data_IF_011810357201
#
_entry.id   IF_011810357201
#
_cell.length_a   1.000
_cell.length_b   1.000
_cell.length_c   1.000
_cell.angle_alpha   90.00
_cell.angle_beta   90.00
_cell.angle_gamma   90.00
#
_symmetry.space_group_name_H-M   'P 1'
#
loop_
_entity.id
_entity.type
_entity.pdbx_description
1 polymer ?
#
# COMPACT_ATOMS: atom_id res chain seq x y z
N UNK A 1 -23.68 17.52 -14.11
CA UNK A 1 -22.59 18.15 -13.95
C UNK A 1 -21.45 17.71 -13.52
N UNK A 2 -20.15 17.27 -14.17
CA UNK A 2 -19.42 16.20 -14.52
C UNK A 2 -18.96 16.55 -12.78
N UNK A 3 -18.83 14.92 -12.27
CA UNK A 3 -18.11 14.59 -11.14
C UNK A 3 -16.65 14.84 -10.68
N UNK A 4 -16.29 15.59 -10.16
CA UNK A 4 -14.74 15.97 -9.79
C UNK A 4 -14.04 14.73 -10.01
N UNK A 5 -13.13 14.38 -10.16
CA UNK A 5 -12.10 13.25 -10.63
C UNK A 5 -11.67 13.26 -9.42
N UNK A 6 -12.08 12.65 -8.05
CA UNK A 6 -10.97 12.01 -7.32
C UNK A 6 -9.77 11.40 -7.90
N UNK A 7 -8.56 11.79 -7.19
CA UNK A 7 -7.49 11.57 -7.82
C UNK A 7 -7.47 10.00 -7.90
N UNK A 8 -6.84 9.71 -8.87
CA UNK A 8 -6.96 8.30 -9.34
C UNK A 8 -5.93 7.37 -8.10
N UNK A 9 -6.72 6.48 -7.92
CA UNK A 9 -6.28 5.31 -7.16
C UNK A 9 -5.37 4.33 -8.47
N UNK A 10 -4.17 3.86 -7.98
CA UNK A 10 -3.04 3.32 -8.95
C UNK A 10 -3.99 2.31 -9.28
N UNK A 11 -3.97 1.77 -10.47
CA UNK A 11 -4.70 0.43 -11.20
C UNK A 11 -3.43 -1.10 -10.79
N UNK A 12 -3.94 -2.00 -10.03
CA UNK A 12 -3.37 -2.96 -9.95
C UNK A 12 -3.93 -4.24 -10.99
N UNK A 13 -2.79 -3.96 -11.82
CA UNK A 13 -2.34 -5.61 -12.76
C UNK A 13 -1.82 -6.63 -11.60
N UNK A 14 -3.50 -8.00 -11.64
CA UNK A 14 -3.28 -9.38 -10.79
C UNK A 14 -4.09 -10.03 -12.20
N UNK A 15 -3.47 -11.57 -12.37
CA UNK A 15 -3.91 -12.77 -12.75
C UNK A 15 -4.82 -12.17 -14.57
N UNK A 16 -4.08 -11.42 -15.04
CA UNK A 16 -4.73 -10.95 -16.23
C UNK A 16 -5.91 -9.85 -16.63
N UNK A 17 -6.34 -9.04 -14.94
CA UNK A 17 -7.32 -8.16 -14.54
C UNK A 17 -6.82 -6.99 -14.10
N UNK A 18 -7.27 -5.95 -14.82
CA UNK A 18 -7.36 -4.50 -14.51
C UNK A 18 -7.59 -4.48 -13.18
N UNK A 19 -7.66 -3.57 -11.49
CA UNK A 19 -8.06 -3.70 -10.86
C UNK A 19 -7.93 -2.05 -9.88
N UNK A 20 -9.03 -1.60 -9.63
CA UNK A 20 -8.75 -0.19 -8.85
C UNK A 20 -10.04 0.22 -8.03
N UNK A 21 -9.69 0.78 -7.14
CA UNK A 21 -10.91 1.32 -5.86
C UNK A 21 -11.53 2.42 -6.52
N UNK A 22 -12.80 2.58 -6.65
CA UNK A 22 -13.87 3.70 -6.41
C UNK A 22 -14.64 4.05 -5.21
N UNK A 23 -15.35 4.92 -5.28
CA UNK A 23 -16.01 5.35 -4.06
C UNK A 23 -17.37 5.53 -4.77
N UNK A 24 -18.05 4.74 -3.96
CA UNK A 24 -19.53 5.18 -4.55
C UNK A 24 -20.48 5.43 -3.62
N UNK A 25 -21.30 6.47 -3.77
CA UNK A 25 -22.12 6.79 -2.76
C UNK A 25 -23.90 6.51 -3.08
N UNK A 26 -24.36 5.86 -2.02
CA UNK A 26 -25.77 5.34 -2.32
C UNK A 26 -26.37 5.85 -0.90
N UNK A 27 -27.48 6.66 -0.99
CA UNK A 27 -28.72 6.82 0.08
C UNK A 27 -27.81 7.93 1.14
N UNK A 28 -26.61 8.79 1.03
CA UNK A 28 -26.01 9.25 2.17
C UNK A 28 -24.97 8.54 1.86
N UNK A 29 -24.76 7.30 1.98
CA UNK A 29 -23.33 6.57 2.46
C UNK A 29 -22.73 6.34 1.65
N UNK A 30 -21.37 6.32 2.27
CA UNK A 30 -20.29 6.36 1.06
C UNK A 30 -19.69 4.64 1.44
N UNK A 31 -19.57 4.76 -0.09
CA UNK A 31 -19.24 2.84 0.23
C UNK A 31 -18.05 2.33 -0.78
N UNK A 32 -16.69 1.39 -0.42
CA UNK A 32 -15.88 1.79 -1.75
C UNK A 32 -15.79 -0.05 -2.28
N UNK A 33 -15.55 0.39 -3.46
CA UNK A 33 -16.01 -0.89 -4.60
C UNK A 33 -14.73 -1.12 -5.15
N UNK A 34 -14.26 -2.46 -5.64
CA UNK A 34 -13.10 -2.71 -6.36
C UNK A 34 -13.79 -2.89 -7.71
N UNK A 35 -13.60 -1.95 -8.68
CA UNK A 35 -13.65 -2.29 -9.96
C UNK A 35 -12.74 -3.10 -10.82
N UNK A 36 -13.20 -4.55 -11.77
CA UNK A 36 -12.79 -5.28 -12.13
C UNK A 36 -12.33 -4.94 -13.61
N UNK A 37 -11.49 -5.16 -14.30
CA UNK A 37 -11.53 -4.73 -15.90
C UNK A 37 -10.61 -6.16 -16.53
N UNK A 38 -11.09 -7.75 -16.60
CA UNK A 38 -10.63 -8.19 -17.20
C UNK A 38 -10.51 -8.37 -19.10
N UNK A 39 -8.89 -8.64 -19.20
CA UNK A 39 -8.29 -7.76 -20.14
C UNK A 39 -8.78 -8.66 -21.24
N UNK A 40 -8.86 -10.20 -20.69
CA UNK A 40 -9.12 -10.87 -21.59
C UNK A 40 -10.43 -11.48 -22.37
N UNK A 41 -11.39 -10.98 -21.78
CA UNK A 41 -12.65 -11.25 -22.06
C UNK A 41 -13.57 -9.24 -22.48
N UNK A 42 -12.58 -8.70 -21.88
CA UNK A 42 -12.55 -7.14 -22.52
C UNK A 42 -14.03 -6.80 -21.32
N UNK A 43 -14.29 -7.02 -20.38
CA UNK A 43 -15.15 -6.87 -18.89
C UNK A 43 -15.32 -6.23 -18.22
N UNK A 44 -16.45 -5.71 -17.93
CA UNK A 44 -15.99 -4.73 -16.33
C UNK A 44 -16.95 -6.00 -15.42
N UNK A 45 -16.41 -5.94 -14.73
CA UNK A 45 -16.92 -6.13 -13.59
C UNK A 45 -16.95 -5.46 -11.75
N UNK A 46 -17.60 -5.94 -11.13
CA UNK A 46 -17.55 -5.45 -9.93
C UNK A 46 -17.45 -5.95 -8.35
N UNK A 47 -16.47 -5.70 -7.37
CA UNK A 47 -16.57 -6.26 -6.69
C UNK A 47 -16.47 -5.48 -4.99
N UNK A 48 -17.72 -6.16 -3.94
CA UNK A 48 -17.48 -5.16 -2.72
C UNK A 48 -16.21 -5.49 -2.13
N UNK A 49 -15.80 -3.97 -1.53
CA UNK A 49 -14.64 -4.14 -0.78
C UNK A 49 -15.02 -4.53 0.50
N UNK A 50 -13.98 -5.52 1.72
CA UNK A 50 -14.14 -5.73 2.82
C UNK A 50 -14.52 -4.04 4.07
N UNK A 51 -14.01 -2.98 3.13
CA UNK A 51 -13.88 -2.07 3.98
C UNK A 51 -15.20 -1.31 4.10
N UNK A 52 -15.48 -1.00 5.52
CA UNK A 52 -17.16 -0.35 5.60
C UNK A 52 -16.68 0.60 6.77
N UNK A 53 -16.05 1.61 6.33
CA UNK A 53 -16.30 3.05 7.25
C UNK A 53 -16.34 4.41 6.76
N UNK A 54 -17.07 5.54 7.18
CA UNK A 54 -17.88 6.42 6.70
C UNK A 54 -16.19 7.42 7.35
N UNK A 55 -15.38 6.89 6.93
CA UNK A 55 -13.94 8.04 7.10
C UNK A 55 -12.74 7.67 6.78
N UNK A 56 -12.75 7.34 5.74
CA UNK A 56 -11.49 6.34 5.12
C UNK A 56 -11.22 7.66 4.58
N UNK A 57 -9.65 8.33 4.93
CA UNK A 57 -8.70 9.22 3.86
C UNK A 57 -8.45 8.64 2.75
N UNK A 58 -8.27 7.57 3.19
CA UNK A 58 -7.15 7.31 1.68
C UNK A 58 -7.50 5.29 1.70
N UNK A 59 -7.53 4.54 0.29
CA UNK A 59 -7.83 3.86 0.36
C UNK A 59 -6.53 3.49 -1.64
N UNK A 60 -5.92 2.58 -1.28
CA UNK A 60 -5.08 1.99 -2.06
C UNK A 60 -5.17 0.51 -2.23
N UNK A 61 -4.95 -0.04 -3.66
CA UNK A 61 -5.08 -1.62 -3.87
C UNK A 61 -3.25 -2.08 -4.36
N UNK A 62 -2.83 -3.08 -3.94
CA UNK A 62 -2.31 -3.42 -4.38
C UNK A 62 -1.69 -5.25 -4.37
N UNK A 63 -1.18 -5.28 -5.39
CA UNK A 63 -0.81 -7.02 -5.44
C UNK A 63 0.40 -7.88 -4.34
N UNK A 64 -0.31 -8.77 -3.95
CA UNK A 64 0.61 -9.25 -3.15
C UNK A 64 0.78 -11.43 -2.90
N UNK A 65 1.75 -11.64 -3.69
CA UNK A 65 1.48 -13.27 -3.79
C UNK A 65 0.77 -14.08 -4.54
N UNK A 66 0.49 -13.10 -5.56
CA UNK A 66 -0.87 -13.48 -6.15
C UNK A 66 -2.34 -12.98 -5.86
N UNK A 67 -2.00 -12.64 -4.82
CA UNK A 67 -3.17 -12.12 -3.85
C UNK A 67 -3.71 -10.70 -4.29
N UNK A 68 -4.90 -9.94 -4.51
CA UNK A 68 -5.66 -8.80 -4.25
C UNK A 68 -5.41 -7.78 -2.75
N UNK A 69 -4.02 -7.09 -2.14
CA UNK A 69 -4.38 -6.03 -0.79
C UNK A 69 -4.98 -5.46 -1.27
N UNK A 70 -5.46 -4.84 0.31
CA UNK A 70 -6.12 -3.54 0.40
C UNK A 70 -5.46 -3.17 1.04
N UNK A 71 -5.17 -1.54 1.55
CA UNK A 71 -5.05 -0.83 2.26
C UNK A 71 -5.94 0.30 2.88
N UNK A 72 -6.19 0.80 3.69
CA UNK A 72 -6.84 2.04 3.91
C UNK A 72 -7.08 2.60 5.41
N UNK A 73 -6.72 3.91 5.27
CA UNK A 73 -6.66 5.11 6.39
C UNK A 73 -7.11 5.79 7.09
N UNK A 74 -7.34 5.89 7.86
CA UNK A 74 -8.50 6.62 8.60
C UNK A 74 -7.35 7.91 9.41
N UNK A 75 -7.20 8.95 9.44
CA UNK A 75 -6.38 10.72 9.80
C UNK A 75 -6.68 10.12 11.71
N UNK A 76 -8.21 10.44 11.83
CA UNK A 76 -8.87 10.82 13.06
C UNK A 76 -8.47 9.84 13.77
N UNK A 77 -8.27 8.89 13.58
CA UNK A 77 -8.11 7.29 14.36
C UNK A 77 -6.36 6.88 14.62
N UNK A 78 -5.65 7.99 13.56
CA UNK A 78 -4.46 7.58 12.82
C UNK A 78 -4.19 6.34 13.13
N UNK A 79 -4.79 5.13 12.09
CA UNK A 79 -5.42 3.89 12.04
C UNK A 79 -4.97 3.70 10.63
N UNK A 80 -4.42 2.64 10.20
CA UNK A 80 -3.92 2.08 8.94
C UNK A 80 -4.82 0.80 9.21
N UNK A 81 -5.17 -0.07 8.10
CA UNK A 81 -6.06 -1.14 7.86
C UNK A 81 -5.23 -1.99 6.74
N UNK A 82 -4.88 -3.11 6.81
CA UNK A 82 -4.62 -4.08 5.43
C UNK A 82 -5.23 -5.15 5.40
N UNK A 83 -6.16 -5.05 4.13
CA UNK A 83 -6.29 -6.47 4.20
C UNK A 83 -6.52 -7.92 3.21
N UNK A 84 -6.53 -8.37 3.01
CA UNK A 84 -6.41 -9.67 1.78
C UNK A 84 -7.37 -9.89 1.33
N UNK A 85 -7.59 -9.84 0.26
CA UNK A 85 -9.38 -10.01 0.09
C UNK A 85 -10.07 -11.43 -0.47
N UNK A 86 -9.01 -12.15 -0.59
CA UNK A 86 -9.03 -13.46 -0.74
C UNK A 86 -9.93 -14.09 0.73
N UNK A 87 -9.25 -14.36 2.09
CA UNK A 87 -8.99 -14.27 3.34
C UNK A 87 -10.08 -13.54 4.00
N UNK A 88 -9.92 -12.39 3.59
CA UNK A 88 -10.35 -11.11 4.60
C UNK A 88 -9.69 -10.98 5.93
N UNK A 89 -8.74 -11.91 5.78
CA UNK A 89 -7.53 -11.07 7.07
C UNK A 89 -7.37 -9.92 7.20
N UNK A 90 -7.43 -9.45 8.47
CA UNK A 90 -6.84 -7.63 8.79
C UNK A 90 -6.26 -7.78 9.59
N UNK A 91 -5.37 -6.75 8.97
CA UNK A 91 -4.16 -5.97 9.89
C UNK A 91 -4.22 -4.83 10.07
N UNK A 92 -4.71 -4.36 11.43
CA UNK A 92 -4.45 -3.12 12.24
C UNK A 92 -3.02 -2.58 12.65
N UNK A 93 -2.69 -1.52 12.11
CA UNK A 93 -1.53 -0.12 12.32
C UNK A 93 -1.82 0.65 13.23
N UNK A 94 -1.61 0.92 14.33
CA UNK A 94 -1.80 2.63 14.78
C UNK A 94 -0.75 2.81 14.55
N UNK A 95 -0.69 4.04 14.13
CA UNK A 95 0.65 5.16 13.89
C UNK A 95 0.57 6.27 15.34
N UNK A 96 1.56 6.25 15.81
CA UNK A 96 1.46 7.31 16.73
C UNK A 96 1.11 9.13 16.09
N UNK A 97 0.37 9.60 17.12
CA UNK A 97 -0.10 10.92 16.68
C UNK A 97 1.14 11.99 16.22
N UNK A 98 1.23 12.69 15.35
CA UNK A 98 1.63 13.82 15.21
C UNK A 98 1.21 15.18 15.16
N UNK A 99 1.51 16.02 15.20
CA UNK A 99 1.07 17.43 15.27
C UNK A 99 0.43 17.30 13.53
N UNK A 100 -1.10 18.04 14.10
CA UNK A 100 -1.98 18.10 13.21
C UNK A 100 -1.50 18.36 11.63
N UNK A 101 -0.79 19.46 11.58
CA UNK A 101 -0.13 20.13 10.81
C UNK A 101 0.87 19.67 9.47
N UNK A 102 1.27 18.33 9.84
CA UNK A 102 2.81 17.43 9.53
C UNK A 102 2.43 16.68 7.95
N UNK A 103 3.00 16.74 7.00
CA UNK A 103 3.09 16.15 6.08
C UNK A 103 3.77 14.81 6.15
N UNK A 104 2.29 13.84 5.61
CA UNK A 104 2.38 12.06 6.15
C UNK A 104 1.60 11.40 5.31
N UNK A 105 2.48 10.48 4.55
CA UNK A 105 2.04 9.18 3.56
C UNK A 105 2.10 7.97 4.03
N UNK A 106 1.47 7.10 3.76
CA UNK A 106 1.41 5.50 4.17
C UNK A 106 1.79 4.46 2.52
N UNK A 107 2.72 4.09 2.74
CA UNK A 107 2.60 2.89 1.37
C UNK A 107 3.02 1.09 2.03
N UNK A 108 1.89 0.31 1.88
CA UNK A 108 2.40 -0.54 1.33
C UNK A 108 3.07 -1.48 0.72
N UNK A 109 4.44 -2.23 1.19
CA UNK A 109 5.14 -2.86 0.17
C UNK A 109 4.94 -4.16 0.32
N UNK A 110 4.78 -5.17 -0.65
CA UNK A 110 4.60 -6.24 -0.84
C UNK A 110 6.10 -6.55 -0.60
N UNK A 111 6.55 -7.41 0.03
CA UNK A 111 8.11 -8.20 0.81
C UNK A 111 8.15 -9.59 -0.18
N UNK A 112 8.97 -10.16 -0.09
CA UNK A 112 9.23 -11.61 -0.38
C UNK A 112 8.36 -12.36 0.86
N UNK A 113 7.18 -12.62 0.51
CA UNK A 113 6.12 -13.36 1.85
C UNK A 113 6.10 -12.50 2.97
N UNK A 114 6.22 -11.40 3.07
CA UNK A 114 6.18 -10.25 4.38
C UNK A 114 5.60 -9.03 4.02
N UNK A 115 4.51 -8.51 4.45
CA UNK A 115 4.16 -7.25 4.02
C UNK A 115 4.77 -6.36 4.97
N UNK A 116 5.31 -5.35 4.40
CA UNK A 116 6.16 -3.98 4.95
C UNK A 116 5.48 -2.74 4.80
N UNK A 117 5.45 -2.20 5.98
CA UNK A 117 4.25 -1.08 5.85
C UNK A 117 5.11 0.15 6.26
N UNK A 118 5.07 1.15 5.32
CA UNK A 118 5.93 2.40 5.46
C UNK A 118 5.20 3.66 5.49
N UNK A 119 5.52 4.10 6.93
CA UNK A 119 5.18 5.39 7.36
C UNK A 119 5.78 6.58 7.11
N UNK A 120 5.51 7.61 6.14
CA UNK A 120 6.30 8.91 6.09
C UNK A 120 5.74 9.45 6.72
N UNK A 121 6.21 10.05 8.00
CA UNK A 121 6.16 11.55 9.00
C UNK A 121 7.28 12.54 8.56
N UNK A 122 6.89 13.56 8.34
CA UNK A 122 7.66 14.75 8.56
C UNK A 122 8.92 14.42 7.44
N UNK A 123 10.17 14.58 8.56
CA UNK A 123 11.48 14.09 7.96
C UNK A 123 11.71 12.35 8.11
N UNK A 124 10.58 11.49 8.88
CA UNK A 124 11.11 10.41 9.22
C UNK A 124 10.23 9.21 7.94
N UNK A 125 10.72 8.61 8.11
CA UNK A 125 10.15 7.37 7.48
C UNK A 125 10.43 6.35 8.46
N UNK A 126 9.19 5.53 8.47
CA UNK A 126 8.92 4.10 9.40
C UNK A 126 8.62 3.02 8.95
N UNK A 127 9.13 2.04 9.27
CA UNK A 127 9.02 0.76 8.92
C UNK A 127 8.38 0.01 9.99
N UNK A 128 6.98 -0.42 9.47
CA UNK A 128 6.23 -0.89 10.79
C UNK A 128 6.11 -2.50 9.72
N UNK A 129 5.75 -3.61 10.83
CA UNK A 129 5.91 -5.07 10.61
C UNK A 129 4.39 -4.98 10.60
N UNK A 130 3.74 -6.62 9.63
CA UNK A 130 2.42 -6.82 10.70
C UNK A 130 1.51 -7.07 11.75
N UNK A 131 2.33 -6.96 12.47
CA UNK A 131 2.14 -7.04 14.10
C UNK A 131 1.73 -5.42 14.63
N UNK A 132 2.13 -4.65 13.56
CA UNK A 132 1.99 -3.04 13.72
C UNK A 132 3.07 -2.60 14.39
N UNK A 133 4.13 -3.16 14.84
CA UNK A 133 5.81 -3.05 15.62
C UNK A 133 6.19 -1.97 14.49
N UNK A 134 6.95 -1.07 14.74
CA UNK A 134 7.97 -0.25 14.56
C UNK A 134 9.12 -1.26 14.82
N UNK A 135 9.39 -1.73 13.04
CA UNK A 135 10.88 -2.12 12.83
C UNK A 135 12.19 -1.54 12.47
N UNK A 136 11.93 -0.78 12.40
CA UNK A 136 12.93 0.39 11.81
C UNK A 136 12.72 1.94 11.59
N UNK A 137 13.53 2.86 12.08
CA UNK A 137 12.83 4.33 11.50
C UNK A 137 13.79 5.12 10.78
N UNK A 138 14.19 5.93 9.52
CA UNK A 138 14.90 6.39 9.06
C UNK A 138 14.92 8.05 8.79
N UNK A 139 15.89 8.71 9.08
CA UNK A 139 15.71 10.15 8.73
C UNK A 139 16.71 10.56 8.03
N UNK A 140 15.53 10.98 6.72
CA UNK A 140 15.82 11.65 5.89
C UNK A 140 14.72 12.65 5.01
N UNK A 141 15.59 13.47 5.20
CA UNK A 141 14.47 15.21 4.25
C UNK A 141 14.38 14.75 2.66
N UNK A 142 12.94 15.14 2.32
CA UNK A 142 12.79 15.24 0.74
C UNK A 142 12.76 13.14 0.31
N UNK A 143 12.11 12.21 0.96
CA UNK A 143 11.96 10.90 0.78
C UNK A 143 10.82 10.72 0.69
N UNK A 144 10.65 10.08 -0.36
CA UNK A 144 9.08 9.46 -0.74
C UNK A 144 8.85 8.09 -1.19
N UNK A 145 7.84 7.36 -0.47
CA UNK A 145 7.90 5.84 0.02
C UNK A 145 7.08 5.68 -1.46
N UNK A 146 7.27 4.25 -1.85
CA UNK A 146 6.70 3.93 -3.28
C UNK A 146 6.39 2.41 -3.10
N UNK A 147 5.53 2.31 -3.56
CA UNK A 147 5.05 0.96 -3.58
C UNK A 147 5.59 0.08 -4.88
N UNK A 148 6.66 0.74 -5.56
CA UNK A 148 7.15 -0.11 -6.63
C UNK A 148 8.41 -0.60 -6.08
N UNK A 149 8.87 -1.97 -6.05
CA UNK A 149 10.45 -2.63 -5.69
C UNK A 149 11.38 -2.82 -6.98
N UNK A 150 12.33 -2.05 -6.65
CA UNK A 150 13.46 -2.25 -7.41
C UNK A 150 13.87 -3.63 -7.36
N UNK A 151 13.76 -4.68 -8.89
CA UNK A 151 14.59 -6.05 -8.50
C UNK A 151 15.82 -5.32 -8.34
N UNK A 152 16.27 -6.27 -7.86
CA UNK A 152 18.08 -6.78 -7.88
C UNK A 152 18.46 -6.60 -9.29
N UNK A 153 19.33 -6.03 -9.55
CA UNK A 153 19.59 -6.35 -11.29
C UNK A 153 20.74 -7.34 -10.62
N UNK A 154 20.33 -8.76 -11.73
CA UNK A 154 21.60 -9.65 -11.90
C UNK A 154 23.24 -9.01 -12.64
N UNK A 155 22.77 -7.83 -13.51
CA UNK A 155 24.50 -7.49 -14.13
C UNK A 155 24.84 -6.45 -13.00
N UNK A 156 26.07 -6.91 -12.40
CA UNK A 156 26.56 -6.00 -11.97
C UNK A 156 26.99 -4.44 -12.24
N UNK A 157 26.16 -2.84 -11.93
CA UNK A 157 26.11 -1.90 -12.13
C UNK A 157 27.49 -1.70 -11.64
N UNK A 158 28.40 -0.81 -12.32
CA UNK A 158 29.29 0.19 -11.53
C UNK A 158 29.04 1.06 -10.98
N UNK A 159 27.12 1.35 -10.67
CA UNK A 159 26.76 2.81 -10.00
C UNK A 159 26.98 2.24 -8.61
N UNK A 160 27.04 0.73 -8.58
CA UNK A 160 27.00 0.28 -7.00
C UNK A 160 28.36 -0.36 -6.76
N UNK A 161 29.00 0.58 -6.73
CA UNK A 161 30.50 -0.41 -5.96
C UNK A 161 30.39 -1.29 -5.37
N UNK A 162 30.66 -2.40 -5.08
CA UNK A 162 30.75 -3.62 -4.57
C UNK A 162 31.53 -3.02 -2.83
N UNK A 163 30.73 -2.39 -2.49
CA UNK A 163 31.22 -2.15 -0.64
C UNK A 163 31.72 -3.02 -0.10
N UNK A 164 33.34 -3.71 0.01
CA UNK A 164 34.02 -4.54 0.95
C UNK A 164 33.23 -3.86 2.43
N UNK A 165 32.49 -4.63 2.71
CA UNK A 165 31.88 -4.19 4.45
C UNK A 165 30.47 -4.22 4.32
N UNK A 166 30.06 -4.15 3.53
CA UNK A 166 28.52 -3.82 3.56
C UNK A 166 27.94 -5.47 3.29
N UNK A 167 27.67 -6.15 4.65
CA UNK A 167 26.96 -7.24 4.43
C UNK A 167 25.71 -7.48 4.66
N UNK A 168 25.76 -7.41 2.60
CA UNK A 168 23.84 -7.84 2.81
C UNK A 168 23.98 -9.08 2.62
N UNK A 169 24.33 -10.07 3.14
CA UNK A 169 24.48 -11.66 3.31
C UNK A 169 24.60 -11.80 4.60
N UNK A 170 23.58 -11.90 5.40
CA UNK A 170 22.48 -12.83 6.33
C UNK A 170 21.56 -12.35 6.28
N UNK A 171 20.94 -12.73 4.97
CA UNK A 171 19.90 -14.27 5.03
C UNK A 171 20.12 -14.69 3.67
N UNK A 172 20.46 -16.16 3.53
CA UNK A 172 20.13 -16.62 2.35
C UNK A 172 19.13 -17.58 1.88
N UNK A 173 18.09 -17.09 1.37
CA UNK A 173 16.64 -17.65 1.02
C UNK A 173 16.75 -18.47 -0.02
N UNK A 174 16.97 -19.25 -0.19
CA UNK A 174 16.83 -20.51 -1.12
C UNK A 174 14.85 -20.79 -0.91
#
# INVERSE_FOLDING_TARGET
MPRSWDWATLSVQLRGCLQWSTRQMQHGNESIMVMVFDTAAESFGLMRAPVVHHLIDRVDLFEMDAMLGMFSFNRGDMTADIWVLQDYEKVRVRCESLDDDEYWDVVVVPGDGELIVLVKLAEWLLQVDMDGKLVANFHRQCVWPTQFQLKQSLIPHSFFPTLEGYVVNEVPFL
#
